data_IF_362791181762
#
_entry.id   IF_362791181762
#
_cell.length_a   1.000
_cell.length_b   1.000
_cell.length_c   1.000
_cell.angle_alpha   90.00
_cell.angle_beta   90.00
_cell.angle_gamma   90.00
#
_symmetry.space_group_name_H-M   'P 1'
#
loop_
_entity.id
_entity.type
_entity.pdbx_description
1 polymer ?
#
# COMPACT_ATOMS: atom_id res chain seq x y z
N UNK A 1 -2.19 -22.93 -12.72
CA UNK A 1 -0.85 -22.50 -12.35
C UNK A 1 -0.54 -21.58 -13.85
N UNK A 2 -0.21 -20.04 -13.21
CA UNK A 2 0.23 -19.50 -13.93
C UNK A 2 1.64 -19.00 -13.71
N UNK A 3 2.59 -19.36 -14.82
CA UNK A 3 4.13 -19.54 -14.93
C UNK A 3 4.61 -17.84 -14.53
N UNK A 4 4.65 -17.29 -13.58
CA UNK A 4 5.23 -16.49 -13.02
C UNK A 4 6.35 -15.86 -14.89
N UNK A 5 5.80 -15.10 -15.95
CA UNK A 5 6.67 -14.33 -16.32
C UNK A 5 8.01 -13.71 -16.25
N UNK A 6 8.85 -14.56 -16.19
CA UNK A 6 10.32 -13.86 -16.17
C UNK A 6 10.62 -12.97 -17.34
N UNK A 7 10.77 -11.59 -17.32
CA UNK A 7 11.13 -10.88 -18.17
C UNK A 7 12.35 -11.42 -18.55
N UNK A 8 12.75 -11.44 -19.85
CA UNK A 8 14.04 -11.95 -20.70
C UNK A 8 15.19 -10.97 -20.79
N UNK A 9 14.40 -9.60 -20.74
CA UNK A 9 15.51 -8.58 -20.23
C UNK A 9 15.89 -8.07 -19.48
N UNK A 10 15.17 -7.82 -18.13
CA UNK A 10 14.95 -7.02 -16.92
C UNK A 10 14.34 -6.19 -17.18
N UNK A 11 13.40 -5.90 -18.32
CA UNK A 11 12.56 -4.62 -19.11
C UNK A 11 10.88 -5.63 -18.10
N UNK A 12 9.77 -4.85 -18.10
CA UNK A 12 8.92 -5.17 -17.69
C UNK A 12 7.83 -4.68 -18.09
N UNK A 13 6.55 -4.67 -19.09
CA UNK A 13 5.44 -4.01 -19.28
C UNK A 13 4.51 -3.96 -18.13
N UNK A 14 4.21 -3.21 -17.37
CA UNK A 14 3.40 -3.21 -15.83
C UNK A 14 1.55 -3.68 -16.53
N UNK A 15 1.29 -3.57 -17.76
CA UNK A 15 0.05 -4.36 -18.09
C UNK A 15 -0.05 -5.57 -18.64
N UNK A 16 1.51 -6.16 -18.38
CA UNK A 16 1.37 -7.93 -18.78
C UNK A 16 1.10 -8.72 -16.77
N UNK A 17 1.46 -7.87 -15.92
CA UNK A 17 1.15 -8.15 -14.59
C UNK A 17 -0.15 -7.55 -13.99
N UNK A 18 -0.83 -9.31 -13.68
CA UNK A 18 -2.12 -9.50 -13.46
C UNK A 18 -2.24 -8.70 -11.72
N UNK A 19 -3.46 -7.54 -11.84
CA UNK A 19 -3.41 -6.56 -10.61
C UNK A 19 -4.16 -7.66 -9.52
N UNK A 20 -3.69 -7.67 -8.36
CA UNK A 20 -4.28 -7.62 -7.03
C UNK A 20 -5.30 -6.86 -6.82
N UNK A 21 -7.09 -6.89 -6.50
CA UNK A 21 -8.00 -5.88 -6.58
C UNK A 21 -8.50 -5.97 -5.12
N UNK A 22 -8.43 -5.01 -4.01
CA UNK A 22 -9.19 -5.26 -2.69
C UNK A 22 -7.79 -5.64 -1.94
N UNK A 23 -8.05 -5.78 -0.70
CA UNK A 23 -6.44 -6.29 0.04
C UNK A 23 -7.37 -7.41 1.33
N UNK A 24 -6.39 -7.88 2.14
CA UNK A 24 -6.64 -9.02 2.40
C UNK A 24 -7.30 -8.60 4.23
N UNK A 25 -7.69 -7.10 4.34
CA UNK A 25 -8.16 -6.77 5.65
C UNK A 25 -9.72 -7.28 6.09
N UNK A 26 -9.22 -7.81 7.44
CA UNK A 26 -10.90 -8.46 8.07
C UNK A 26 -11.99 -7.54 7.55
N UNK A 27 -13.10 -7.88 8.03
CA UNK A 27 -14.43 -7.51 7.84
C UNK A 27 -14.82 -6.63 9.09
N UNK A 28 -14.89 -5.05 9.06
CA UNK A 28 -16.05 -4.45 8.10
C UNK A 28 -14.57 -3.58 7.04
N UNK A 29 -13.30 -3.73 7.40
CA UNK A 29 -11.91 -2.90 7.22
C UNK A 29 -11.23 -2.89 5.62
N UNK A 30 -12.10 -3.57 5.41
CA UNK A 30 -11.85 -4.18 4.09
C UNK A 30 -12.74 -2.96 2.40
N UNK A 31 -14.01 -2.53 3.05
CA UNK A 31 -14.53 -1.73 2.02
C UNK A 31 -14.20 -0.55 1.20
N UNK A 32 -13.65 0.27 2.52
CA UNK A 32 -12.54 1.27 2.13
C UNK A 32 -11.91 1.25 0.58
N UNK A 33 -11.01 -0.20 0.45
CA UNK A 33 -10.51 -0.11 -0.23
C UNK A 33 -10.26 -1.17 -1.66
N UNK A 34 -11.92 -1.61 -1.74
CA UNK A 34 -12.37 -2.97 -2.11
C UNK A 34 -12.14 -2.58 -4.04
N UNK A 35 -11.92 -1.58 -4.49
CA UNK A 35 -11.69 -1.42 -5.30
C UNK A 35 -10.31 -0.54 -6.16
N UNK A 36 -9.45 -0.85 -5.17
CA UNK A 36 -8.00 -0.82 -4.96
C UNK A 36 -7.25 -1.51 -6.08
N UNK A 37 -6.75 -1.44 -7.09
CA UNK A 37 -5.76 -2.24 -8.01
C UNK A 37 -4.08 -2.18 -7.56
N UNK A 38 -3.75 -3.57 -7.22
CA UNK A 38 -2.56 -3.22 -7.23
C UNK A 38 -1.31 -4.24 -7.92
N UNK A 39 -0.71 -3.72 -8.75
CA UNK A 39 0.53 -4.43 -9.74
C UNK A 39 2.08 -4.78 -9.06
N UNK A 40 2.45 -5.79 -8.26
CA UNK A 40 3.25 -6.34 -7.62
C UNK A 40 4.57 -6.34 -9.35
N UNK A 41 5.35 -4.62 -9.42
CA UNK A 41 6.25 -5.17 -9.74
C UNK A 41 7.38 -5.37 -9.82
N UNK A 42 7.80 -5.20 -8.69
CA UNK A 42 8.94 -5.82 -7.73
C UNK A 42 8.85 -6.93 -8.31
N UNK A 43 7.54 -7.97 -7.41
CA UNK A 43 7.73 -9.38 -7.29
C UNK A 43 7.94 -9.77 -8.87
N UNK A 44 7.00 -9.81 -9.80
CA UNK A 44 7.42 -10.06 -10.86
C UNK A 44 8.91 -9.84 -12.12
N UNK A 45 9.28 -8.69 -11.19
CA UNK A 45 11.06 -8.84 -11.71
C UNK A 45 12.04 -9.38 -10.88
N UNK A 46 11.59 -9.95 -9.28
CA UNK A 46 12.06 -10.46 -8.70
C UNK A 46 12.94 -10.00 -8.02
N UNK A 47 12.64 -8.80 -7.57
CA UNK A 47 13.15 -7.77 -6.57
C UNK A 47 12.89 -8.22 -4.94
N UNK A 48 13.88 -8.39 -4.19
CA UNK A 48 13.37 -9.44 -2.62
C UNK A 48 13.99 -7.96 -1.54
N UNK A 49 14.41 -6.89 -1.64
CA UNK A 49 15.10 -6.14 -0.95
C UNK A 49 14.18 -5.06 -0.58
N UNK A 50 13.00 -4.41 -1.63
CA UNK A 50 12.30 -3.83 -1.53
C UNK A 50 10.60 -4.12 -2.07
N UNK A 51 9.54 -3.58 -1.88
CA UNK A 51 8.69 -3.81 -2.98
C UNK A 51 8.20 -2.85 -4.23
N UNK A 52 8.44 -2.74 -5.10
CA UNK A 52 7.61 -1.69 -6.09
C UNK A 52 5.80 -2.43 -6.20
N UNK A 53 5.07 -1.33 -6.70
CA UNK A 53 4.11 -1.53 -7.03
C UNK A 53 3.21 -0.82 -7.44
N UNK A 54 2.82 -0.59 -8.70
CA UNK A 54 1.95 0.17 -10.17
C UNK A 54 0.81 0.26 -9.34
N UNK A 55 -0.15 1.11 -8.56
CA UNK A 55 -1.20 1.18 -7.98
C UNK A 55 -2.51 1.54 -8.14
N UNK A 56 -3.58 1.51 -8.70
CA UNK A 56 -4.61 2.40 -9.35
C UNK A 56 -5.36 2.38 -8.08
N UNK A 57 -6.12 3.78 -8.23
CA UNK A 57 -7.57 4.21 -7.19
C UNK A 57 -8.38 5.18 -7.80
N UNK A 58 -9.78 4.19 -8.24
CA UNK A 58 -10.85 4.71 -8.43
C UNK A 58 -10.95 5.48 -7.81
N UNK A 59 -12.16 6.49 -8.21
CA UNK A 59 -12.72 7.65 -7.46
C UNK A 59 -13.27 6.99 -6.44
N UNK A 60 -13.23 7.38 -5.14
CA UNK A 60 -13.88 7.36 -3.63
C UNK A 60 -12.95 6.25 -3.23
N UNK A 61 -11.92 5.51 -3.52
CA UNK A 61 -11.06 4.67 -2.96
C UNK A 61 -9.77 5.24 -2.61
N UNK A 62 -10.05 4.30 -1.29
CA UNK A 62 -8.55 4.51 -0.59
C UNK A 62 -7.14 3.73 -0.44
N UNK A 63 -5.71 4.16 -0.65
CA UNK A 63 -4.95 2.69 -0.63
C UNK A 63 -4.69 1.80 0.23
N UNK A 64 -5.22 2.66 1.80
CA UNK A 64 -5.16 1.68 2.90
C UNK A 64 -6.18 1.95 3.75
N UNK A 65 -5.90 1.47 5.20
CA UNK A 65 -6.41 2.19 6.22
C UNK A 65 -5.68 2.86 6.71
N UNK A 66 -5.89 4.41 7.23
CA UNK A 66 -4.70 5.38 7.83
C UNK A 66 -3.86 4.12 8.97
N UNK A 67 -2.13 3.96 8.25
CA UNK A 67 -1.25 3.58 9.15
C UNK A 67 -0.06 3.48 9.14
N UNK A 68 0.56 2.93 10.53
CA UNK A 68 2.56 3.61 9.80
C UNK A 68 2.68 2.47 10.22
N UNK A 69 4.45 2.41 10.08
CA UNK A 69 4.89 1.44 9.83
C UNK A 69 5.93 1.20 11.04
N UNK A 70 6.52 0.10 12.00
CA UNK A 70 7.45 0.18 12.89
C UNK A 70 8.94 0.16 12.23
N UNK A 71 9.47 -0.52 11.38
CA UNK A 71 10.57 -0.70 10.64
C UNK A 71 10.67 -0.76 9.17
N UNK A 72 9.50 -0.58 8.84
CA UNK A 72 9.68 -0.46 6.58
C UNK A 72 9.34 1.41 6.40
N UNK A 73 10.58 1.99 5.31
CA UNK A 73 9.90 3.08 4.99
C UNK A 73 9.11 2.70 3.64
N UNK A 74 8.08 3.64 3.60
CA UNK A 74 7.47 3.83 2.69
C UNK A 74 7.23 5.01 1.60
N UNK A 75 7.08 5.09 0.45
CA UNK A 75 7.41 6.18 -0.73
C UNK A 75 6.46 6.01 -1.52
N UNK A 76 5.92 6.62 -1.96
CA UNK A 76 4.64 7.15 -3.45
C UNK A 76 5.02 8.41 -4.18
N UNK A 77 4.67 7.87 -5.52
CA UNK A 77 5.26 9.09 -6.50
C UNK A 77 3.95 8.94 -7.83
N UNK A 78 3.17 9.63 -7.51
CA UNK A 78 1.75 10.24 -8.19
C UNK A 78 2.37 10.62 -9.74
N UNK A 79 1.86 9.31 -10.83
CA UNK A 79 1.83 9.26 -12.29
C UNK A 79 0.77 10.08 -12.72
N UNK A 80 -0.38 10.07 -12.47
CA UNK A 80 -1.28 10.28 -13.32
C UNK A 80 -2.29 10.86 -12.15
N UNK A 81 -3.49 12.01 -12.53
CA UNK A 81 -4.04 12.58 -11.61
C UNK A 81 -3.97 13.25 -10.53
N UNK A 82 -4.89 13.58 -9.09
CA UNK A 82 -4.71 14.37 -8.07
C UNK A 82 -5.47 12.56 -6.62
N UNK A 83 -4.74 12.89 -5.84
CA UNK A 83 -5.17 12.30 -4.64
C UNK A 83 -5.27 12.95 -3.25
N UNK A 84 -5.51 12.80 -2.30
CA UNK A 84 -5.65 13.69 -1.08
C UNK A 84 -4.80 12.20 -0.53
N UNK A 85 -3.64 13.18 0.34
CA UNK A 85 -2.13 12.45 1.46
C UNK A 85 -3.32 12.88 2.61
N UNK A 86 -3.82 11.77 3.59
CA UNK A 86 -4.31 11.79 5.00
C UNK A 86 -3.28 11.90 6.48
N UNK A 87 -2.80 12.77 6.91
CA UNK A 87 -1.54 12.22 7.89
C UNK A 87 -2.51 12.86 9.39
N UNK A 88 -1.33 12.78 10.23
CA UNK A 88 -2.14 13.46 11.56
C UNK A 88 -2.43 15.07 11.85
N UNK A 89 -1.48 15.48 10.11
CA UNK A 89 -1.27 16.89 10.02
C UNK A 89 -2.51 17.90 9.34
N UNK A 90 -3.56 16.75 9.10
CA UNK A 90 -4.84 16.73 8.09
C UNK A 90 -4.42 16.34 6.60
N UNK A 91 -5.03 16.57 5.69
CA UNK A 91 -5.34 16.48 4.27
C UNK A 91 -4.27 17.28 3.58
N UNK A 92 -3.49 17.02 2.52
CA UNK A 92 -2.70 17.60 1.53
C UNK A 92 -3.20 16.68 -0.12
N UNK A 93 -3.39 17.74 -1.18
CA UNK A 93 -3.54 17.39 -2.48
C UNK A 93 -2.70 17.05 -3.13
N UNK A 94 -2.07 15.78 -3.33
CA UNK A 94 -0.94 15.07 -4.56
C UNK A 94 -1.00 15.04 -5.86
N UNK A 95 -0.46 15.85 -6.49
CA UNK A 95 -0.74 15.31 -8.04
C UNK A 95 0.37 14.45 -8.70
N UNK A 96 0.11 14.52 -9.64
CA UNK A 96 0.98 13.95 -11.21
C UNK A 96 2.33 15.16 -10.82
N UNK A 97 3.64 14.15 -10.76
CA UNK A 97 5.16 14.72 -10.43
C UNK A 97 5.50 14.80 -8.57
N UNK A 98 4.25 14.37 -8.03
CA UNK A 98 4.78 15.33 -6.63
C UNK A 98 4.74 13.32 -6.02
N UNK A 99 5.82 13.81 -4.79
CA UNK A 99 5.85 12.17 -4.22
C UNK A 99 5.65 12.92 -2.48
N UNK A 100 5.33 11.84 -1.74
CA UNK A 100 5.82 11.66 -0.30
C UNK A 100 6.16 10.56 -0.17
N UNK A 101 7.10 10.45 1.04
CA UNK A 101 7.66 9.15 2.45
C UNK A 101 7.49 9.41 3.49
N UNK A 102 7.38 8.40 3.93
CA UNK A 102 6.78 7.87 5.48
C UNK A 102 8.41 7.14 6.09
N UNK A 103 8.96 7.63 6.65
CA UNK A 103 9.93 7.50 7.50
C UNK A 103 9.67 6.07 8.71
N UNK A 104 10.14 4.76 8.75
CA UNK A 104 10.24 3.75 9.66
C UNK A 104 10.05 4.28 11.03
N UNK A 105 9.03 3.68 11.93
CA UNK A 105 8.88 4.02 13.45
C UNK A 105 7.82 5.54 13.53
N UNK A 106 8.04 6.12 12.68
CA UNK A 106 7.29 7.57 12.87
C UNK A 106 5.59 7.02 12.84
N UNK A 107 5.22 7.59 14.05
CA UNK A 107 4.01 7.27 14.37
C UNK A 107 2.90 8.43 14.19
N UNK A 108 2.76 8.59 12.77
CA UNK A 108 1.74 9.65 12.14
C UNK A 108 1.08 8.47 10.94
N UNK A 109 -0.02 8.04 11.42
CA UNK A 109 -0.36 7.54 10.30
C UNK A 109 -0.97 7.89 8.94
N UNK A 110 -0.86 7.54 7.95
CA UNK A 110 -1.10 7.82 6.53
C UNK A 110 -1.81 7.35 5.79
N UNK A 111 -2.31 7.56 5.43
CA UNK A 111 -3.14 6.96 3.72
C UNK A 111 -3.27 7.84 2.36
N UNK A 112 -3.76 7.61 1.22
CA UNK A 112 -3.93 8.40 0.05
C UNK A 112 -5.68 7.35 -0.32
N UNK A 113 -6.29 8.81 -0.28
CA UNK A 113 -7.97 8.88 -0.83
C UNK A 113 -8.22 9.91 -2.38
N UNK A 114 -8.48 8.79 -3.06
CA UNK A 114 -9.04 9.64 -4.27
C UNK A 114 -10.38 9.98 -4.18
N UNK A 115 -10.77 11.34 -3.75
CA UNK A 115 -12.09 11.69 -3.92
C UNK A 115 -12.32 12.81 -4.94
N UNK A 116 -11.51 12.67 -6.37
CA UNK A 116 -11.57 13.17 -7.32
C UNK A 116 -12.53 12.03 -8.22
N UNK A 117 -12.82 13.13 -9.62
CA UNK A 117 -14.05 12.18 -10.27
C UNK A 117 -13.07 11.49 -11.33
N UNK A 118 -11.48 11.09 -11.49
CA UNK A 118 -11.05 10.18 -12.34
C UNK A 118 -10.04 9.45 -11.56
N UNK A 119 -9.42 8.47 -11.60
CA UNK A 119 -8.62 7.55 -11.55
C UNK A 119 -7.06 7.82 -11.55
N UNK A 120 -6.07 7.61 -10.33
CA UNK A 120 -5.13 7.96 -9.87
C UNK A 120 -4.33 6.80 -10.54
N UNK A 121 -3.35 7.15 -10.94
CA UNK A 121 -1.91 6.23 -11.25
C UNK A 121 -0.68 6.54 -10.00
N UNK A 122 -0.56 5.96 -9.05
CA UNK A 122 0.83 5.88 -8.39
C UNK A 122 1.74 4.55 -8.59
N UNK A 123 3.26 4.90 -8.24
CA UNK A 123 4.13 4.10 -7.54
C UNK A 123 3.98 4.26 -5.82
N UNK A 124 4.30 2.70 -5.52
CA UNK A 124 4.74 2.33 -4.03
C UNK A 124 5.59 1.69 -4.04
N UNK A 125 6.66 2.12 -3.12
CA UNK A 125 8.13 1.40 -2.82
C UNK A 125 7.73 1.56 -1.57
N UNK A 126 8.32 0.53 -1.03
CA UNK A 126 8.62 0.10 0.27
C UNK A 126 9.48 -1.32 0.29
N UNK A 127 10.65 -0.83 1.70
CA UNK A 127 11.45 -2.01 1.88
C UNK A 127 10.71 -2.74 2.92
N UNK A 128 11.79 -4.22 2.51
CA UNK A 128 10.88 -5.44 3.15
C UNK A 128 11.70 -5.89 4.41
N UNK A 129 11.39 -5.23 5.68
CA UNK A 129 11.63 -5.61 6.99
C UNK A 129 11.61 -7.15 7.38
N UNK A 130 11.95 -7.73 7.91
CA UNK A 130 11.26 -9.03 8.40
C UNK A 130 11.35 -8.87 9.86
N UNK A 131 9.98 -8.71 10.18
CA UNK A 131 9.31 -8.31 11.40
C UNK A 131 8.49 -7.13 11.67
N UNK A 132 8.54 -6.41 10.59
CA UNK A 132 7.66 -5.54 10.51
C UNK A 132 6.39 -5.66 10.95
N UNK A 133 5.71 -4.16 11.67
CA UNK A 133 4.19 -4.10 12.20
C UNK A 133 3.75 -3.12 11.89
N UNK A 134 2.18 -2.94 11.51
CA UNK A 134 1.63 -1.55 11.42
C UNK A 134 0.41 -1.60 12.52
N UNK A 135 1.00 0.16 13.32
CA UNK A 135 -0.72 0.56 13.95
C UNK A 135 -1.39 1.12 12.89
N UNK A 136 -2.70 0.94 12.81
CA UNK A 136 -3.86 1.67 12.32
C UNK A 136 -4.60 2.63 13.45
N UNK A 137 -4.08 3.51 13.80
CA UNK A 137 -4.67 4.48 14.60
C UNK A 137 -5.92 5.07 14.98
N UNK A 138 -6.95 4.80 14.24
CA UNK A 138 -8.31 5.38 13.73
C UNK A 138 -9.10 3.93 13.87
N UNK A 139 -8.62 3.31 14.16
CA UNK A 139 -9.32 1.93 14.21
C UNK A 139 -8.89 0.72 14.91
N UNK A 140 -9.69 -0.46 15.60
CA UNK A 140 -9.09 -1.46 16.19
C UNK A 140 -8.68 -2.10 15.44
N UNK A 141 -7.36 -2.40 14.55
CA UNK A 141 -6.30 -2.77 13.80
C UNK A 141 -5.09 -2.73 14.14
N UNK A 142 -4.19 -4.14 13.98
CA UNK A 142 -3.00 -4.05 14.01
C UNK A 142 -2.27 -5.24 12.89
N UNK A 143 -1.16 -4.48 12.30
CA UNK A 143 -0.77 -6.16 11.61
C UNK A 143 0.27 -6.31 12.49
N UNK A 144 0.52 -7.56 13.39
CA UNK A 144 1.34 -8.35 13.46
C UNK A 144 2.88 -9.01 13.42
N UNK A 145 3.40 -9.10 13.53
CA UNK A 145 4.82 -10.41 13.45
C UNK A 145 5.03 -11.39 14.39
N UNK A 146 4.21 -12.56 14.21
CA UNK A 146 4.78 -13.79 15.12
C UNK A 146 5.05 -14.99 14.47
N UNK A 147 6.17 -16.00 14.81
CA UNK A 147 6.43 -16.91 13.95
C UNK A 147 6.65 -17.14 12.51
N UNK A 148 7.18 -15.91 12.02
CA UNK A 148 7.43 -15.70 10.93
C UNK A 148 6.40 -15.24 9.90
N UNK A 149 5.13 -15.11 10.38
CA UNK A 149 4.22 -14.62 9.37
C UNK A 149 3.45 -13.28 10.13
N UNK A 150 2.71 -12.39 9.54
CA UNK A 150 2.37 -11.33 9.78
C UNK A 150 -0.04 -11.87 9.91
N UNK A 151 -0.35 -11.48 10.86
CA UNK A 151 -1.70 -11.55 10.86
C UNK A 151 -2.23 -10.03 11.83
N UNK A 152 -3.42 -10.01 11.40
CA UNK A 152 -3.84 -9.27 12.05
C UNK A 152 -5.03 -9.33 13.29
N UNK A 153 -4.68 -8.61 14.13
CA UNK A 153 -5.39 -8.30 15.26
C UNK A 153 -5.74 -7.08 15.87
N UNK A 154 -6.87 -7.10 17.01
CA UNK A 154 -7.45 -5.91 17.85
C UNK A 154 -5.85 -5.37 18.40
N UNK A 155 -6.24 -4.01 18.91
CA UNK A 155 -5.30 -3.18 19.92
C UNK A 155 -5.08 -4.00 20.44
N UNK A 156 -5.39 -4.90 21.82
CA UNK A 156 -5.40 -5.49 23.05
C UNK A 156 -4.22 -6.95 22.60
N UNK A 157 -4.46 -7.14 20.87
CA UNK A 157 -3.49 -8.05 20.76
C UNK A 157 -3.65 -9.36 20.27
N UNK A 158 -5.53 -9.42 20.64
CA UNK A 158 -6.12 -10.78 20.55
C UNK A 158 -6.51 -10.89 18.90
N UNK A 159 -6.16 -12.04 17.84
CA UNK A 159 -6.00 -12.28 16.67
C UNK A 159 -8.14 -11.72 15.96
N UNK A 160 -8.08 -11.14 15.02
CA UNK A 160 -9.30 -11.11 14.21
C UNK A 160 -9.15 -12.34 13.41
#
# INVERSE_FOLDING_TARGET
MNAAIKPRSGALDPAAVEPRVGSGYPEPFRALVAMREKRALGDALGLSRFGVNLVRLPPGTASSQRHWHTTEDEFVYILEGEVELVTDAGAETLRAGMAAGFPAGRADGHHLVNRSARDVLYLEVGDRQVGDEATYPDIDLRLLYRNGKHFFAHKDGTPW
#
